data_IF_669644632710
#
_entry.id   IF_669644632710
#
_cell.length_a   1.000
_cell.length_b   1.000
_cell.length_c   1.000
_cell.angle_alpha   90.00
_cell.angle_beta   90.00
_cell.angle_gamma   90.00
#
_symmetry.space_group_name_H-M   'P 1'
#
loop_
_entity.id
_entity.type
_entity.pdbx_description
1 polymer ?
#
# COMPACT_ATOMS: atom_id res chain seq x y z
N UNK A 1 4.31 -7.84 12.05
CA UNK A 1 5.85 -7.87 12.63
C UNK A 1 6.66 -6.38 12.77
N UNK A 2 7.34 -6.20 14.06
CA UNK A 2 7.74 -5.24 13.94
C UNK A 2 9.23 -4.72 14.15
N UNK A 3 9.84 -3.59 13.30
CA UNK A 3 11.52 -3.85 12.98
C UNK A 3 12.32 -3.75 14.60
N UNK A 4 13.50 -4.44 14.49
CA UNK A 4 14.45 -3.77 15.40
C UNK A 4 14.44 -2.80 15.78
N UNK A 5 14.44 -2.21 17.35
CA UNK A 5 15.05 -1.19 17.85
C UNK A 5 16.24 -0.92 17.23
N UNK A 6 16.60 0.59 16.69
CA UNK A 6 17.39 0.71 16.10
C UNK A 6 19.14 0.96 16.78
N UNK A 7 18.75 0.92 18.33
CA UNK A 7 19.84 0.70 19.12
C UNK A 7 20.60 -0.79 18.65
N UNK A 8 19.86 -1.72 18.94
CA UNK A 8 20.04 -3.01 18.49
C UNK A 8 20.67 -3.55 16.92
N UNK A 9 19.64 -2.52 16.28
CA UNK A 9 20.38 -2.71 14.49
C UNK A 9 21.52 -2.43 14.28
N UNK A 10 21.96 -1.24 15.39
CA UNK A 10 22.97 -0.69 14.87
C UNK A 10 24.50 -1.88 15.28
N UNK A 11 24.30 -2.29 16.55
CA UNK A 11 24.91 -3.25 16.93
C UNK A 11 25.29 -4.66 16.22
N UNK A 12 23.79 -5.27 15.83
CA UNK A 12 24.12 -6.47 14.49
C UNK A 12 23.73 -6.13 13.51
N UNK A 13 24.74 -6.76 12.40
CA UNK A 13 24.02 -6.57 11.08
C UNK A 13 22.87 -7.21 10.66
N UNK A 14 22.97 -8.73 10.91
CA UNK A 14 21.58 -9.12 10.67
C UNK A 14 20.32 -8.67 11.09
N UNK A 15 19.97 -7.54 12.50
CA UNK A 15 19.28 -7.08 12.51
C UNK A 15 18.71 -5.74 11.88
N UNK A 16 20.25 -5.22 11.47
CA UNK A 16 20.08 -4.13 10.63
C UNK A 16 19.48 -4.68 8.70
N UNK A 17 19.83 -5.53 8.43
CA UNK A 17 19.65 -6.37 7.45
C UNK A 17 18.40 -6.67 7.08
N UNK A 18 17.43 -7.16 8.22
CA UNK A 18 16.06 -7.27 8.40
C UNK A 18 15.64 -6.27 7.97
N UNK A 19 15.65 -5.24 9.08
CA UNK A 19 15.37 -3.69 9.01
C UNK A 19 15.02 -3.47 7.76
N UNK A 20 15.92 -3.36 7.17
CA UNK A 20 16.15 -2.69 5.44
C UNK A 20 15.21 -3.73 4.63
N UNK A 21 15.30 -5.00 4.91
CA UNK A 21 14.05 -5.99 3.81
C UNK A 21 12.78 -6.10 4.12
N UNK A 22 13.01 -5.62 5.32
CA UNK A 22 11.12 -5.28 6.40
C UNK A 22 10.61 -4.11 5.50
N UNK A 23 11.53 -2.99 5.49
CA UNK A 23 10.94 -1.45 5.43
C UNK A 23 10.64 -1.40 3.72
N UNK A 24 11.47 -1.86 3.10
CA UNK A 24 11.29 -2.18 1.41
C UNK A 24 9.64 -3.09 1.21
N UNK A 25 9.52 -4.29 1.75
CA UNK A 25 8.51 -4.99 1.80
C UNK A 25 7.19 -4.02 1.96
N UNK A 26 7.47 -3.41 3.30
CA UNK A 26 6.36 -2.49 3.93
C UNK A 26 5.51 -1.44 2.74
N UNK A 27 6.95 -0.73 2.30
CA UNK A 27 6.76 0.51 1.57
C UNK A 27 6.00 0.02 0.17
N UNK A 28 6.28 -1.47 -0.04
CA UNK A 28 5.38 -2.10 -1.61
C UNK A 28 3.97 -2.10 -1.13
N UNK A 29 3.79 -2.47 0.07
CA UNK A 29 2.41 -3.06 0.67
C UNK A 29 1.81 -1.75 0.51
N UNK A 30 2.62 -0.80 1.18
CA UNK A 30 1.73 0.60 1.90
C UNK A 30 1.51 1.19 0.57
N UNK A 31 2.39 1.21 -0.69
CA UNK A 31 2.14 1.89 -1.83
C UNK A 31 1.24 1.34 -2.96
N UNK A 32 0.49 0.08 -2.75
CA UNK A 32 0.09 -0.90 -3.79
C UNK A 32 -1.66 -0.53 -2.80
N UNK A 33 -1.96 -0.04 -1.61
CA UNK A 33 -2.87 0.42 -1.18
C UNK A 33 -2.99 2.10 -1.04
N UNK A 34 -2.12 2.87 -0.72
CA UNK A 34 -1.68 4.11 -0.98
C UNK A 34 -2.57 4.66 -1.89
N UNK A 35 -1.88 4.03 -3.31
CA UNK A 35 -1.82 5.06 -4.59
C UNK A 35 -3.70 4.34 -5.18
N UNK A 36 -4.33 3.15 -5.31
CA UNK A 36 -5.71 3.48 -5.64
C UNK A 36 -6.92 4.05 -4.45
N UNK A 37 -6.76 4.16 -2.87
CA UNK A 37 -7.05 5.33 -2.15
C UNK A 37 -6.88 6.64 -2.59
N UNK A 38 -5.74 7.43 -2.95
CA UNK A 38 -5.62 8.62 -3.47
C UNK A 38 -6.41 8.65 -4.50
N UNK A 39 -6.52 8.08 -5.47
CA UNK A 39 -6.88 8.00 -7.14
C UNK A 39 -8.69 7.47 -6.73
N UNK A 40 -9.01 6.88 -6.29
CA UNK A 40 -10.49 6.81 -5.56
C UNK A 40 -11.31 6.80 -3.95
N UNK A 41 -11.50 8.08 -4.00
CA UNK A 41 -12.00 9.11 -2.92
C UNK A 41 -12.76 8.18 -1.93
N UNK A 42 -13.51 7.21 -2.87
CA UNK A 42 -14.22 6.34 -1.91
C UNK A 42 -13.59 5.45 -1.52
N UNK A 43 -12.83 4.96 -1.45
CA UNK A 43 -11.64 4.18 -0.62
C UNK A 43 -11.20 5.00 0.21
N UNK A 44 -10.95 6.10 1.08
CA UNK A 44 -10.63 6.53 1.84
C UNK A 44 -11.71 7.30 3.01
N UNK A 45 -12.61 7.00 2.53
CA UNK A 45 -13.92 7.40 3.33
C UNK A 45 -14.77 6.67 3.59
N UNK A 46 -15.19 6.55 4.82
CA UNK A 46 -16.48 5.90 5.53
C UNK A 46 -17.55 6.23 4.92
N UNK A 47 -17.74 5.31 3.83
CA UNK A 47 -18.85 5.64 2.80
C UNK A 47 -20.13 4.75 3.66
N UNK A 48 -20.97 4.98 3.52
CA UNK A 48 -22.45 4.57 4.17
C UNK A 48 -22.70 3.46 3.07
N UNK A 49 -21.96 2.82 2.12
CA UNK A 49 -22.48 1.87 1.38
C UNK A 49 -22.55 -0.25 2.39
N UNK A 50 -23.50 -0.37 1.70
CA UNK A 50 -24.24 -1.73 2.66
C UNK A 50 -22.67 -2.92 2.33
N UNK A 51 -21.85 -3.98 3.05
CA UNK A 51 -21.03 -4.49 2.80
C UNK A 51 -21.02 -5.13 1.51
N UNK A 52 -21.88 -5.35 0.95
CA UNK A 52 -21.81 -6.53 0.06
C UNK A 52 -21.51 -5.35 -1.20
N UNK A 53 -22.00 -4.65 -1.56
CA UNK A 53 -21.25 -3.26 -2.41
C UNK A 53 -20.34 -2.86 -2.26
N UNK A 54 -19.98 -2.79 -1.22
CA UNK A 54 -18.56 -1.86 -0.88
C UNK A 54 -17.42 -2.96 -1.05
N UNK A 55 -17.35 -4.21 -1.12
CA UNK A 55 -16.53 -5.33 -2.22
C UNK A 55 -16.47 -5.69 -3.51
N UNK A 56 -17.64 -5.59 -3.91
CA UNK A 56 -17.33 -4.90 -5.25
C UNK A 56 -16.95 -3.77 -5.56
N UNK A 57 -16.93 -2.44 -5.11
CA UNK A 57 -16.72 -1.54 -5.53
C UNK A 57 -15.31 -1.48 -5.30
N UNK A 58 -14.88 -2.38 -4.21
CA UNK A 58 -13.50 -2.01 -4.00
C UNK A 58 -12.72 -2.76 -4.98
N UNK A 59 -12.91 -4.26 -5.36
CA UNK A 59 -12.68 -5.08 -6.20
C UNK A 59 -12.84 -3.88 -8.03
N UNK A 60 -14.10 -3.41 -8.17
CA UNK A 60 -13.92 -2.60 -9.47
C UNK A 60 -12.76 -1.27 -9.46
N UNK A 61 -12.79 -0.78 -8.29
CA UNK A 61 -11.66 0.15 -8.24
C UNK A 61 -10.01 -0.24 -8.65
N UNK A 62 -9.84 -1.19 -7.70
CA UNK A 62 -8.19 -2.32 -8.12
C UNK A 62 -8.37 -2.60 -9.60
N UNK A 63 -9.56 -3.04 -9.90
CA UNK A 63 -9.31 -3.74 -11.47
C UNK A 63 -8.91 -2.51 -12.23
N UNK A 64 -9.72 -1.62 -12.46
CA UNK A 64 -9.51 -0.23 -12.90
C UNK A 64 -8.47 0.36 -12.89
N UNK A 65 -7.85 0.66 -11.72
CA UNK A 65 -6.28 0.73 -11.35
C UNK A 65 -5.40 0.21 -12.30
N UNK A 66 -5.52 -1.02 -12.28
CA UNK A 66 -4.40 -1.92 -12.83
C UNK A 66 -4.64 -2.03 -14.16
N UNK A 67 -5.69 -1.98 -14.79
CA UNK A 67 -6.21 -1.52 -15.87
C UNK A 67 -5.19 -0.34 -16.56
N UNK A 68 -5.43 0.89 -15.82
CA UNK A 68 -4.78 2.28 -15.62
C UNK A 68 -3.58 1.93 -16.37
N UNK A 69 -3.33 1.62 -15.05
CA UNK A 69 -1.34 1.15 -15.23
C UNK A 69 -1.15 0.37 -16.46
N UNK A 70 -1.55 -0.51 -16.78
CA UNK A 70 -1.47 -1.52 -18.19
C UNK A 70 -1.05 -0.86 -19.46
N UNK A 71 -2.47 0.10 -19.24
CA UNK A 71 -2.51 1.01 -20.73
C UNK A 71 -1.93 2.16 -20.32
N UNK A 72 -0.44 2.28 -19.33
CA UNK A 72 0.16 3.60 -19.26
C UNK A 72 0.26 4.79 -18.74
N UNK A 73 -1.01 4.89 -17.86
CA UNK A 73 -1.54 5.60 -17.33
C UNK A 73 -0.72 5.73 -15.89
N UNK A 74 0.06 6.87 -15.57
CA UNK A 74 1.67 6.94 -14.61
C UNK A 74 0.01 6.92 -13.08
N UNK A 75 0.87 6.16 -12.33
CA UNK A 75 0.40 6.04 -10.71
C UNK A 75 0.75 7.59 -10.34
N UNK A 76 -0.22 8.75 -9.78
CA UNK A 76 -0.23 9.88 -9.23
C UNK A 76 1.39 9.52 -8.10
N UNK A 77 1.97 11.15 -7.56
CA UNK A 77 3.07 10.60 -7.25
C UNK A 77 3.10 10.07 -5.62
N UNK A 78 3.71 9.19 -5.18
CA UNK A 78 3.62 8.80 -3.84
C UNK A 78 5.12 9.26 -3.27
N UNK A 79 4.52 10.47 -2.82
CA UNK A 79 4.46 11.09 -1.57
C UNK A 79 4.80 10.21 -0.49
#
# INVERSE_FOLDING_TARGET
MTPYRENAARVDRRKRRFNKEHAKARNVVEKTFGAPKRRFWVLYNVTRIEPPKLQKLIEACVLLYNIGIFLGVRPGPIA
#
